data_IF_457327839332
#
_entry.id   IF_457327839332
#
_cell.length_a   1.000
_cell.length_b   1.000
_cell.length_c   1.000
_cell.angle_alpha   90.00
_cell.angle_beta   90.00
_cell.angle_gamma   90.00
#
_symmetry.space_group_name_H-M   'P 1'
#
loop_
_entity.id
_entity.type
_entity.pdbx_description
1 polymer ?
#
# COMPACT_ATOMS: atom_id res chain seq x y z
N UNK A 1 11.61 -62.45 -41.22
CA UNK A 1 10.85 -61.60 -41.86
C UNK A 1 10.63 -60.75 -40.17
N UNK A 2 11.70 -59.32 -40.28
CA UNK A 2 11.86 -58.50 -38.93
C UNK A 2 10.40 -57.64 -38.72
N UNK A 3 10.13 -57.66 -38.10
CA UNK A 3 8.80 -56.95 -37.76
C UNK A 3 8.87 -55.60 -37.09
N UNK A 4 9.13 -54.72 -37.90
CA UNK A 4 9.74 -53.02 -36.97
C UNK A 4 8.09 -52.87 -36.47
N UNK A 5 7.96 -52.35 -34.60
CA UNK A 5 7.76 -51.66 -33.75
C UNK A 5 7.34 -50.28 -34.53
N UNK A 6 6.26 -49.98 -34.55
CA UNK A 6 6.36 -48.22 -34.60
C UNK A 6 6.56 -47.23 -33.28
N UNK A 7 7.40 -46.78 -33.22
CA UNK A 7 8.17 -45.80 -31.85
C UNK A 7 6.65 -45.18 -31.82
N UNK A 8 5.87 -45.22 -30.36
CA UNK A 8 4.94 -43.80 -30.40
C UNK A 8 6.00 -42.73 -29.77
N UNK A 9 5.66 -41.34 -30.61
CA UNK A 9 6.38 -40.46 -30.50
C UNK A 9 5.44 -39.31 -29.52
N UNK A 10 5.99 -39.25 -28.04
CA UNK A 10 5.26 -38.90 -26.61
C UNK A 10 5.29 -37.48 -27.31
N UNK A 11 3.82 -36.90 -27.43
CA UNK A 11 4.37 -35.36 -27.85
C UNK A 11 3.76 -34.82 -26.29
N UNK A 12 5.33 -34.29 -25.64
CA UNK A 12 5.24 -33.69 -24.30
C UNK A 12 4.34 -32.02 -24.11
N UNK A 13 3.19 -31.84 -24.68
CA UNK A 13 2.53 -30.35 -24.08
C UNK A 13 3.16 -30.07 -23.11
N UNK A 14 4.41 -29.08 -23.11
CA UNK A 14 4.84 -28.04 -22.50
C UNK A 14 3.54 -27.10 -22.04
N UNK A 15 2.48 -26.58 -21.05
CA UNK A 15 1.97 -25.75 -20.64
C UNK A 15 2.83 -24.80 -20.01
N UNK A 16 2.57 -23.61 -20.53
CA UNK A 16 3.14 -22.60 -19.97
C UNK A 16 2.69 -22.37 -18.54
N UNK A 17 3.47 -22.55 -17.68
CA UNK A 17 3.16 -21.91 -16.38
C UNK A 17 2.54 -20.79 -16.18
N UNK A 18 2.17 -19.89 -16.41
CA UNK A 18 1.38 -18.53 -16.30
C UNK A 18 2.23 -17.93 -15.07
N UNK A 19 3.26 -17.20 -14.94
CA UNK A 19 3.72 -16.92 -13.26
C UNK A 19 2.55 -15.96 -13.69
N UNK A 20 1.90 -15.53 -12.24
CA UNK A 20 1.04 -14.39 -12.29
C UNK A 20 2.28 -13.42 -11.79
N UNK A 21 2.10 -12.14 -11.98
CA UNK A 21 3.18 -11.05 -12.19
C UNK A 21 2.88 -10.47 -10.60
N UNK A 22 3.40 -10.67 -9.42
CA UNK A 22 3.77 -10.28 -8.09
C UNK A 22 4.20 -8.44 -8.36
N UNK A 23 3.00 -7.41 -8.00
CA UNK A 23 3.68 -6.10 -7.90
C UNK A 23 4.86 -6.44 -6.97
N UNK A 24 6.38 -5.30 -6.76
CA UNK A 24 7.14 -5.39 -6.29
C UNK A 24 6.92 -4.95 -4.31
N UNK A 25 7.45 -5.54 -3.60
CA UNK A 25 7.41 -4.60 -2.01
C UNK A 25 7.89 -3.54 -2.52
N UNK A 26 7.75 -2.34 -1.62
CA UNK A 26 8.38 -1.66 -0.63
C UNK A 26 7.89 -1.02 0.49
N UNK A 27 8.99 -0.46 1.24
CA UNK A 27 8.95 -0.51 2.71
C UNK A 27 9.46 1.09 3.00
N UNK A 28 8.61 1.97 3.71
CA UNK A 28 9.51 3.43 4.04
C UNK A 28 9.54 3.01 5.80
N UNK A 29 10.75 3.71 6.27
CA UNK A 29 10.96 3.72 7.75
C UNK A 29 11.16 5.23 8.27
N UNK A 30 10.74 5.57 9.54
CA UNK A 30 11.40 7.11 10.24
C UNK A 30 11.56 6.82 11.33
N UNK A 31 12.93 6.78 11.51
CA UNK A 31 13.33 6.70 12.99
C UNK A 31 13.20 7.91 14.10
N UNK A 32 12.34 7.96 14.64
CA UNK A 32 12.14 9.01 15.91
C UNK A 32 13.16 8.83 17.35
N UNK A 33 12.56 9.61 17.93
CA UNK A 33 13.22 10.00 19.03
C UNK A 33 13.25 9.18 19.88
N UNK A 34 12.15 8.18 20.13
CA UNK A 34 11.36 7.31 21.18
C UNK A 34 11.33 6.01 20.08
N UNK A 35 11.48 5.55 19.06
CA UNK A 35 11.13 4.63 18.52
C UNK A 35 11.36 4.66 17.09
N UNK A 36 10.38 3.50 15.92
CA UNK A 36 10.77 3.50 14.96
C UNK A 36 9.24 3.21 14.02
N UNK A 37 9.00 4.45 13.25
CA UNK A 37 7.74 3.29 12.63
C UNK A 37 8.20 3.22 11.04
N UNK A 38 7.71 1.92 10.76
CA UNK A 38 7.35 1.62 9.31
C UNK A 38 6.64 0.68 8.43
N UNK A 39 6.39 0.97 7.20
CA UNK A 39 5.32 0.61 6.45
C UNK A 39 5.77 -0.13 5.56
N UNK A 40 4.97 -1.13 5.10
CA UNK A 40 5.49 -2.33 4.14
C UNK A 40 4.51 -2.32 3.23
N UNK A 41 4.40 -2.34 1.93
CA UNK A 41 3.37 -2.36 1.07
C UNK A 41 3.66 -3.10 -0.53
N UNK A 42 2.76 -2.95 -1.21
CA UNK A 42 2.46 -3.93 -2.19
C UNK A 42 2.67 -2.29 -3.60
N UNK A 43 3.60 -2.32 -4.36
CA UNK A 43 4.22 -1.08 -4.83
C UNK A 43 3.44 -1.36 -6.65
N UNK A 44 2.24 -1.07 -7.09
CA UNK A 44 1.43 -1.18 -8.68
C UNK A 44 1.72 0.18 -9.29
N UNK A 45 1.93 -0.73 -10.42
CA UNK A 45 2.04 0.66 -11.33
C UNK A 45 1.10 1.09 -12.27
N UNK A 46 0.90 1.92 -12.40
CA UNK A 46 -0.10 2.42 -13.29
C UNK A 46 -0.46 2.06 -14.71
N UNK A 47 0.77 1.87 -15.58
CA UNK A 47 0.83 1.73 -16.53
C UNK A 47 0.19 2.45 -17.94
N UNK A 48 0.38 3.48 -17.67
CA UNK A 48 -0.49 4.39 -18.47
C UNK A 48 -2.34 4.68 -17.72
N UNK A 49 -2.43 4.30 -16.70
CA UNK A 49 -4.05 4.30 -16.42
C UNK A 49 -4.21 5.49 -15.51
N UNK A 50 -5.52 6.04 -15.83
CA UNK A 50 -6.11 6.90 -14.70
C UNK A 50 -6.40 6.40 -13.13
N UNK A 51 -5.54 7.01 -12.36
CA UNK A 51 -6.22 6.60 -10.84
C UNK A 51 -7.51 6.84 -11.00
N UNK A 52 -8.04 7.79 -11.29
CA UNK A 52 -9.46 8.11 -11.31
C UNK A 52 -10.71 7.30 -11.32
N UNK A 53 -10.28 6.07 -12.81
CA UNK A 53 -10.90 5.23 -13.27
C UNK A 53 -10.38 3.92 -12.22
N UNK A 54 -9.92 3.94 -11.18
CA UNK A 54 -9.29 2.79 -10.56
C UNK A 54 -10.37 2.88 -9.17
N UNK A 55 -10.35 3.77 -8.62
CA UNK A 55 -10.90 4.67 -7.25
C UNK A 55 -12.31 5.35 -7.35
N UNK A 56 -12.99 4.68 -6.74
CA UNK A 56 -14.21 5.48 -6.74
C UNK A 56 -14.75 6.21 -5.32
N UNK A 57 -15.55 7.31 -5.33
CA UNK A 57 -16.41 7.59 -3.99
C UNK A 57 -16.78 6.65 -3.71
N UNK A 58 -16.45 6.58 -1.99
CA UNK A 58 -17.18 5.71 -1.25
C UNK A 58 -16.70 4.05 -1.11
N UNK A 59 -15.12 4.29 -2.02
CA UNK A 59 -14.54 2.68 -2.04
C UNK A 59 -13.78 2.65 -1.19
N UNK A 60 -13.23 2.31 -0.61
CA UNK A 60 -12.04 1.61 0.49
C UNK A 60 -10.66 1.26 -0.15
N UNK A 61 -9.61 1.86 -0.34
CA UNK A 61 -8.29 1.21 -1.41
C UNK A 61 -7.72 0.73 0.02
N UNK A 62 -6.95 -0.21 -0.44
CA UNK A 62 -5.85 -1.28 0.61
C UNK A 62 -4.49 -0.25 0.69
N UNK A 63 -4.34 0.92 -0.45
CA UNK A 63 -2.94 1.54 -0.35
C UNK A 63 -2.31 0.26 -1.04
N UNK A 64 -1.87 -0.55 -1.73
CA UNK A 64 -1.64 -1.08 -2.29
C UNK A 64 -1.61 -2.49 -3.16
N UNK A 65 -1.10 -3.63 -3.34
CA UNK A 65 -1.05 -4.52 -4.51
C UNK A 65 -0.79 -5.99 -3.53
N UNK A 66 -1.48 -7.27 -4.08
CA UNK A 66 -1.16 -8.47 -3.46
C UNK A 66 -1.44 -8.85 -2.35
N UNK A 67 -0.86 -8.06 -1.24
CA UNK A 67 -1.18 -8.51 0.00
C UNK A 67 -1.31 -6.70 0.92
N UNK A 68 -1.98 -6.80 2.28
CA UNK A 68 -2.15 -5.65 2.82
C UNK A 68 -0.81 -5.15 3.56
N UNK A 69 -0.91 -3.29 2.99
CA UNK A 69 -0.25 -2.39 3.69
C UNK A 69 0.20 -2.37 5.15
N UNK A 70 0.88 -2.42 5.92
CA UNK A 70 1.28 -2.50 7.04
C UNK A 70 1.87 -1.68 7.57
N UNK A 71 1.67 -1.25 8.74
CA UNK A 71 2.04 -0.03 9.60
C UNK A 71 2.84 -0.96 10.91
N UNK A 72 4.12 -0.81 11.21
CA UNK A 72 4.66 -1.05 12.30
C UNK A 72 5.12 -0.16 13.32
N UNK A 73 4.37 -0.04 14.43
CA UNK A 73 5.24 1.23 15.31
C UNK A 73 5.77 0.78 16.93
N UNK A 74 6.67 1.09 17.04
CA UNK A 74 7.24 0.75 18.28
C UNK A 74 6.95 1.80 19.28
N UNK A 75 6.64 2.56 18.68
CA UNK A 75 5.66 4.00 20.20
C UNK A 75 4.42 4.34 19.66
N UNK A 76 3.79 4.87 20.93
CA UNK A 76 2.43 5.58 20.69
C UNK A 76 2.38 6.77 19.41
N UNK A 77 1.52 6.41 18.89
CA UNK A 77 1.29 7.81 17.22
C UNK A 77 0.26 8.49 17.81
N UNK A 78 0.08 9.51 17.58
CA UNK A 78 -0.97 10.45 17.55
C UNK A 78 -1.23 11.10 16.39
N UNK A 79 -2.46 11.20 15.49
CA UNK A 79 -3.11 11.62 14.17
C UNK A 79 -4.44 12.42 15.16
N UNK A 80 -3.95 14.11 14.90
CA UNK A 80 -5.02 14.96 15.58
C UNK A 80 -5.10 14.22 16.98
N UNK A 81 -6.57 14.35 17.63
CA UNK A 81 -7.42 13.53 18.64
C UNK A 81 -7.21 12.02 18.62
N UNK A 82 -6.57 11.21 17.45
CA UNK A 82 -6.60 9.56 17.74
C UNK A 82 -5.35 9.27 18.22
N UNK A 83 -5.64 8.01 18.75
CA UNK A 83 -4.58 7.98 19.93
C UNK A 83 -4.33 5.73 18.95
N UNK A 84 -3.17 5.80 18.66
CA UNK A 84 -3.14 4.61 18.14
C UNK A 84 -1.65 4.14 18.73
N UNK A 85 -2.03 2.71 19.49
CA UNK A 85 -0.28 2.25 20.89
C UNK A 85 0.09 1.57 19.71
N UNK A 86 1.52 1.65 20.15
CA UNK A 86 2.55 0.69 19.99
C UNK A 86 1.90 -0.55 19.05
N UNK A 87 2.29 -1.29 17.88
CA UNK A 87 1.88 -2.84 17.23
C UNK A 87 1.83 -2.46 16.06
N UNK A 88 1.33 -3.37 15.50
CA UNK A 88 1.34 -3.51 13.44
C UNK A 88 -0.12 -3.45 13.48
N UNK A 89 -0.87 -2.53 12.54
CA UNK A 89 -1.57 -2.37 11.87
C UNK A 89 -1.72 -2.41 10.34
N UNK A 90 -2.75 -2.34 9.96
CA UNK A 90 -3.30 -2.38 8.58
C UNK A 90 -3.61 -1.00 7.91
N UNK A 91 -3.37 -0.62 6.93
CA UNK A 91 -3.67 0.65 6.17
C UNK A 91 -4.61 0.63 5.15
N UNK A 92 -5.63 1.42 5.28
CA UNK A 92 -6.11 1.48 3.57
C UNK A 92 -6.69 2.91 3.72
N UNK A 93 -6.96 3.43 2.64
CA UNK A 93 -7.69 4.67 2.18
C UNK A 93 -8.99 4.74 1.80
N UNK A 94 -9.59 5.62 2.14
CA UNK A 94 -11.15 5.47 2.22
C UNK A 94 -11.40 6.93 0.99
N UNK A 95 -11.79 6.95 -0.06
CA UNK A 95 -12.41 7.73 -1.11
C UNK A 95 -13.71 7.85 -0.53
N UNK A 96 -13.77 9.09 0.45
CA UNK A 96 -15.12 9.05 1.17
C UNK A 96 -16.38 10.41 0.27
N UNK A 97 -15.71 11.20 -0.31
CA UNK A 97 -16.30 11.99 -1.68
C UNK A 97 -15.01 12.31 -2.38
N UNK A 98 -15.72 13.09 -3.24
CA UNK A 98 -14.45 14.30 -4.32
C UNK A 98 -14.13 15.31 -3.37
N UNK A 99 -12.27 15.22 -3.40
CA UNK A 99 -11.45 15.99 -2.38
C UNK A 99 -11.10 15.33 -1.01
N UNK A 100 -12.01 14.56 -0.54
CA UNK A 100 -12.26 14.03 0.62
C UNK A 100 -11.82 12.47 0.47
N UNK A 101 -10.76 12.28 1.61
CA UNK A 101 -9.62 10.87 1.87
C UNK A 101 -9.59 10.86 3.56
N UNK A 102 -9.49 9.44 3.67
CA UNK A 102 -9.10 9.21 5.36
C UNK A 102 -8.46 8.00 5.38
N UNK A 103 -7.70 8.16 6.01
CA UNK A 103 -6.66 6.95 6.25
C UNK A 103 -6.96 6.19 7.30
N UNK A 104 -7.88 4.54 6.99
CA UNK A 104 -8.08 3.54 8.23
C UNK A 104 -7.03 2.94 8.40
N UNK A 105 -6.93 3.02 9.76
CA UNK A 105 -5.66 2.48 10.54
C UNK A 105 -6.73 1.53 11.23
N UNK A 106 -6.54 -0.07 10.91
CA UNK A 106 -7.42 -0.96 11.41
C UNK A 106 -6.39 -2.17 12.32
N UNK A 107 -6.79 -3.05 12.88
CA UNK A 107 -6.13 -4.49 13.79
C UNK A 107 -6.00 -5.21 12.81
N UNK A 108 -4.66 -5.84 12.81
CA UNK A 108 -4.72 -7.11 12.09
C UNK A 108 -5.88 -7.88 11.70
N UNK A 109 -7.01 -7.93 12.65
CA UNK A 109 -8.18 -8.56 12.85
C UNK A 109 -9.35 -7.85 11.67
N UNK A 110 -8.83 -6.72 11.24
CA UNK A 110 -9.54 -5.82 10.35
C UNK A 110 -10.56 -5.05 11.13
N UNK A 111 -10.47 -5.35 12.58
CA UNK A 111 -11.17 -4.19 13.65
C UNK A 111 -11.08 -2.65 13.35
N UNK A 112 -11.71 -1.55 12.95
CA UNK A 112 -11.32 -0.14 12.87
C UNK A 112 -10.82 0.03 14.08
N UNK A 113 -9.42 0.75 14.26
CA UNK A 113 -8.56 1.65 15.48
C UNK A 113 -8.79 2.93 15.60
N UNK A 114 -8.45 3.32 13.76
CA UNK A 114 -8.99 5.14 13.93
C UNK A 114 -8.96 5.03 12.46
N UNK A 115 -9.93 6.67 12.46
CA UNK A 115 -9.96 6.62 10.92
C UNK A 115 -10.08 8.58 10.90
N UNK A 116 -9.07 8.91 10.12
CA UNK A 116 -8.55 10.36 10.30
C UNK A 116 -8.26 11.13 8.36
N UNK A 117 -8.63 12.18 8.95
CA UNK A 117 -8.81 12.59 7.07
C UNK A 117 -7.45 13.09 6.82
N UNK A 118 -7.21 12.41 5.80
CA UNK A 118 -6.05 13.29 4.83
C UNK A 118 -6.19 14.31 3.91
N UNK A 119 -4.81 15.00 3.85
CA UNK A 119 -5.26 16.34 2.89
C UNK A 119 -4.92 16.02 2.11
N UNK A 120 -5.42 16.30 0.75
CA UNK A 120 -5.47 16.28 -1.14
C UNK A 120 -4.95 17.69 -1.07
N UNK A 121 -3.55 16.96 -2.57
CA UNK A 121 -2.29 17.77 -2.99
C UNK A 121 -2.40 17.07 -4.54
N UNK A 122 -2.09 17.72 -5.55
CA UNK A 122 -1.81 17.58 -6.75
C UNK A 122 0.12 16.76 -6.73
N UNK A 123 0.69 16.60 -7.25
CA UNK A 123 2.21 16.21 -7.45
C UNK A 123 2.24 16.70 -8.81
N UNK A 124 3.48 17.59 -8.88
CA UNK A 124 4.04 18.20 -10.02
C UNK A 124 4.07 17.28 -11.26
N UNK A 125 4.59 16.51 -10.88
CA UNK A 125 4.98 15.23 -12.18
C UNK A 125 3.94 14.00 -11.66
N UNK A 126 3.39 12.78 -12.50
CA UNK A 126 3.07 11.44 -12.34
C UNK A 126 3.84 10.56 -11.76
N UNK A 127 3.21 9.59 -10.43
CA UNK A 127 4.25 8.67 -10.51
C UNK A 127 3.67 7.57 -10.68
N UNK A 128 4.06 7.13 -11.55
CA UNK A 128 3.65 5.63 -11.98
C UNK A 128 3.60 4.45 -10.97
N UNK A 129 4.35 4.50 -10.07
CA UNK A 129 4.52 3.28 -9.09
C UNK A 129 4.02 3.76 -7.82
N UNK A 130 2.67 3.18 -7.30
CA UNK A 130 2.64 3.71 -5.78
C UNK A 130 3.85 3.79 -4.91
N UNK A 131 4.07 5.05 -4.28
CA UNK A 131 5.12 5.45 -2.88
C UNK A 131 4.14 5.46 -1.88
N UNK A 132 4.46 4.81 -0.92
CA UNK A 132 4.47 5.29 0.32
C UNK A 132 5.66 6.07 1.33
N UNK A 133 5.52 7.29 1.96
CA UNK A 133 6.75 7.69 2.19
C UNK A 133 6.49 8.16 3.56
N UNK A 134 7.55 7.93 4.63
CA UNK A 134 7.76 8.53 5.78
C UNK A 134 8.79 9.46 6.10
N UNK A 135 8.23 10.96 6.38
CA UNK A 135 9.42 11.67 6.40
C UNK A 135 8.90 12.35 7.95
N UNK A 136 10.18 13.19 8.05
CA UNK A 136 9.79 13.69 9.58
C UNK A 136 10.95 13.64 11.07
N UNK A 137 10.92 14.48 12.02
CA UNK A 137 12.03 14.03 12.39
C UNK A 137 11.68 14.38 14.30
N UNK A 138 12.48 13.70 15.41
CA UNK A 138 12.13 13.86 16.24
C UNK A 138 10.98 13.18 16.84
N UNK A 139 9.74 13.69 17.43
CA UNK A 139 8.44 13.51 17.68
C UNK A 139 7.39 13.56 16.76
N UNK A 140 7.82 14.20 15.35
CA UNK A 140 6.51 14.28 14.28
C UNK A 140 6.69 13.26 13.20
N UNK A 141 6.04 13.23 12.29
CA UNK A 141 5.99 12.54 11.33
C UNK A 141 4.82 12.69 10.09
N UNK A 142 5.26 12.68 8.98
CA UNK A 142 4.24 12.75 8.18
C UNK A 142 4.14 11.95 7.10
N UNK A 143 3.07 10.96 6.42
CA UNK A 143 2.66 9.99 5.68
C UNK A 143 2.02 10.76 4.38
N UNK A 144 3.05 10.69 3.57
CA UNK A 144 2.87 10.66 2.07
C UNK A 144 2.40 9.56 1.23
N UNK A 145 1.42 9.77 0.36
CA UNK A 145 0.72 8.18 -0.49
C UNK A 145 0.89 9.14 -1.76
N UNK A 146 1.71 8.32 -2.76
CA UNK A 146 1.60 9.24 -4.16
C UNK A 146 1.22 8.01 -4.95
N UNK A 147 0.69 8.66 -5.81
CA UNK A 147 0.13 8.04 -7.15
C UNK A 147 -0.23 8.61 -7.73
N UNK A 148 0.13 8.02 -9.61
CA UNK A 148 -0.34 9.34 -10.41
C UNK A 148 -0.08 10.99 -9.94
N UNK A 149 -1.09 11.46 -10.17
CA UNK A 149 -0.58 13.11 -9.84
C UNK A 149 -1.62 12.93 -8.10
N UNK A 150 -2.31 12.05 -7.62
CA UNK A 150 -2.93 11.98 -6.14
C UNK A 150 -1.25 12.09 -5.43
N UNK A 151 -1.56 13.02 -4.31
CA UNK A 151 -0.89 13.78 -2.84
C UNK A 151 -1.69 13.51 -1.87
N UNK A 152 -1.53 11.99 -0.93
CA UNK A 152 -2.44 12.08 -0.06
C UNK A 152 -1.09 12.07 1.47
N UNK A 153 -1.94 13.39 2.11
CA UNK A 153 -0.96 13.32 3.53
C UNK A 153 -1.43 13.42 4.95
N UNK A 154 -1.02 12.82 5.85
CA UNK A 154 -1.18 12.96 6.85
C UNK A 154 -0.41 13.08 7.82
N UNK A 155 -0.54 13.77 8.96
CA UNK A 155 0.93 14.37 9.81
C UNK A 155 0.56 13.24 11.63
N UNK A 156 1.57 12.65 11.98
CA UNK A 156 1.21 12.28 13.37
C UNK A 156 2.75 12.63 14.28
N UNK A 157 2.26 12.75 15.54
CA UNK A 157 3.30 12.67 16.47
C UNK A 157 3.44 11.33 17.55
N UNK A 158 4.65 11.17 18.12
CA UNK A 158 4.87 10.21 18.76
C UNK A 158 5.02 10.94 20.18
N UNK A 159 4.60 11.39 21.11
CA UNK A 159 4.41 12.21 22.33
C UNK A 159 5.20 11.51 23.18
#
# INVERSE_FOLDING_TARGET
MKKLLPGALMLILSTPILHAQVNPRGETSLELDNGTVTIEYGRPSLKGRDIKTMIYPGETWRLGADGDTTLTTEVGLKFGESSVARGTYILRAKFVAEGKWHLQINGTDYSKVAEVPMKLEETSSEVDRLSLRLEGEQKAGTLKVLWGKLSLITEFTAP
#
